data_IF_487567742097
#
_entry.id   IF_487567742097
#
_cell.length_a   1.000
_cell.length_b   1.000
_cell.length_c   1.000
_cell.angle_alpha   90.00
_cell.angle_beta   90.00
_cell.angle_gamma   90.00
#
_symmetry.space_group_name_H-M   'P 1'
#
loop_
_entity.id
_entity.type
_entity.pdbx_description
1 polymer ?
#
# COMPACT_ATOMS: atom_id res chain seq x y z
N UNK A 1 18.66 18.35 27.26
CA UNK A 1 19.26 17.69 26.34
C UNK A 1 18.44 16.45 25.39
N UNK A 2 17.83 17.04 24.57
CA UNK A 2 17.10 15.80 23.91
C UNK A 2 17.78 14.56 23.03
N UNK A 3 17.34 13.44 23.44
CA UNK A 3 18.20 12.07 23.13
C UNK A 3 18.85 12.31 21.40
N UNK A 4 19.83 12.02 21.08
CA UNK A 4 20.50 11.50 19.86
C UNK A 4 19.45 11.37 19.02
N UNK A 5 18.68 10.25 19.35
CA UNK A 5 17.74 9.62 18.47
C UNK A 5 16.55 10.70 17.88
N UNK A 6 15.84 10.77 18.97
CA UNK A 6 14.29 11.81 18.96
C UNK A 6 14.78 13.35 18.32
N UNK A 7 16.34 13.63 18.08
CA UNK A 7 16.26 14.57 16.99
C UNK A 7 16.94 13.92 15.90
N UNK A 8 17.51 12.94 15.61
CA UNK A 8 17.55 12.03 13.87
C UNK A 8 15.92 11.84 13.90
N UNK A 9 14.76 11.56 14.62
CA UNK A 9 13.64 11.49 14.30
C UNK A 9 13.17 12.57 13.53
N UNK A 10 13.38 13.37 14.49
CA UNK A 10 12.47 14.87 13.89
C UNK A 10 13.14 15.69 12.91
N UNK A 11 14.43 15.32 12.31
CA UNK A 11 15.17 15.71 11.17
C UNK A 11 14.41 14.90 9.94
N UNK A 12 14.45 13.33 10.15
CA UNK A 12 13.56 12.37 8.99
C UNK A 12 12.27 12.91 8.55
N UNK A 13 11.64 13.24 10.01
CA UNK A 13 10.44 13.69 9.76
C UNK A 13 10.14 15.13 8.86
N UNK A 14 11.02 15.85 8.89
CA UNK A 14 11.28 16.93 8.41
C UNK A 14 11.26 17.26 6.84
N UNK A 15 12.19 15.97 7.01
CA UNK A 15 12.82 15.79 5.45
C UNK A 15 12.16 14.90 4.26
N UNK A 16 11.06 13.57 4.84
CA UNK A 16 10.01 13.41 4.66
C UNK A 16 8.62 14.27 3.88
N UNK A 17 8.81 15.19 4.32
CA UNK A 17 7.26 16.68 4.64
C UNK A 17 8.09 17.48 3.50
N UNK A 18 9.44 17.49 3.04
CA UNK A 18 9.96 18.76 2.14
C UNK A 18 9.85 17.88 1.00
N UNK A 19 9.02 18.32 0.00
CA UNK A 19 9.33 17.73 -1.45
C UNK A 19 10.42 18.03 -2.39
N UNK A 20 10.79 19.04 -1.78
CA UNK A 20 12.32 19.96 -3.05
C UNK A 20 13.44 18.42 -2.30
N UNK A 21 13.55 18.12 -0.49
CA UNK A 21 14.55 17.55 -0.11
C UNK A 21 14.29 15.95 -1.46
N UNK A 22 12.94 15.44 -1.00
CA UNK A 22 12.64 14.02 -1.26
C UNK A 22 12.75 13.96 -3.04
N UNK A 23 12.73 15.05 -3.54
CA UNK A 23 13.28 15.18 -5.35
C UNK A 23 14.76 14.75 -5.31
N UNK A 24 15.15 15.61 -4.48
CA UNK A 24 16.78 15.69 -4.36
C UNK A 24 17.45 14.27 -3.98
N UNK A 25 16.73 14.13 -3.04
CA UNK A 25 17.41 11.81 -2.37
C UNK A 25 16.85 10.90 -3.37
N UNK A 26 15.64 11.34 -3.88
CA UNK A 26 15.15 10.37 -5.49
C UNK A 26 16.21 10.19 -6.19
N UNK A 27 16.65 11.42 -6.86
CA UNK A 27 17.73 11.44 -8.03
C UNK A 27 19.42 11.79 -7.50
N UNK A 28 19.97 11.41 -6.14
CA UNK A 28 20.77 11.03 -5.37
C UNK A 28 21.16 9.78 -5.82
N UNK A 29 21.93 9.07 -6.66
CA UNK A 29 22.23 7.48 -6.42
C UNK A 29 22.87 7.19 -5.70
N UNK A 30 24.00 7.66 -4.52
CA UNK A 30 24.07 7.40 -3.42
C UNK A 30 22.81 7.30 -2.33
N UNK A 31 22.32 8.71 -1.91
CA UNK A 31 21.25 8.65 -1.12
C UNK A 31 20.01 8.04 -1.35
N UNK A 32 19.68 7.31 -2.02
CA UNK A 32 18.49 6.47 -2.72
C UNK A 32 18.77 5.55 -2.36
N UNK A 33 20.07 4.57 -2.74
CA UNK A 33 21.03 3.55 -2.26
C UNK A 33 20.10 3.28 -0.76
N UNK A 34 20.87 3.97 -0.10
CA UNK A 34 21.25 3.98 1.35
C UNK A 34 20.35 4.08 1.41
N UNK A 35 19.04 4.59 1.84
CA UNK A 35 18.04 4.62 2.55
C UNK A 35 16.73 3.84 1.56
N UNK A 36 16.93 3.52 0.51
CA UNK A 36 15.89 2.68 0.08
C UNK A 36 16.84 1.24 0.67
N UNK A 37 18.18 0.53 1.08
CA UNK A 37 18.23 -0.41 1.58
C UNK A 37 18.01 -0.63 2.91
N UNK A 38 17.42 0.81 3.91
CA UNK A 38 17.40 0.46 5.20
C UNK A 38 15.90 0.35 5.02
N UNK A 39 15.02 0.81 3.78
CA UNK A 39 13.29 0.82 3.48
C UNK A 39 13.20 -0.76 3.21
N UNK A 40 13.74 -1.15 2.87
CA UNK A 40 13.29 -2.62 2.11
C UNK A 40 13.25 -3.68 3.31
N UNK A 41 13.52 -3.49 4.17
CA UNK A 41 13.16 -4.13 5.80
C UNK A 41 11.71 -4.34 5.58
N UNK A 42 11.19 -3.09 5.50
CA UNK A 42 9.12 -2.70 5.57
C UNK A 42 8.86 -2.60 4.37
N UNK A 43 8.97 -2.64 3.54
CA UNK A 43 8.46 -2.90 1.66
C UNK A 43 8.34 -4.68 1.70
N UNK A 44 7.88 -5.15 0.96
CA UNK A 44 7.84 -6.59 0.98
C UNK A 44 8.23 -7.11 -0.54
N UNK A 45 8.16 -5.77 -1.65
CA UNK A 45 9.15 -5.79 -2.69
C UNK A 45 8.26 -4.44 -3.79
N UNK A 46 9.08 -3.74 -4.85
CA UNK A 46 8.33 -3.24 -5.62
C UNK A 46 7.27 -2.94 -6.79
N UNK A 47 6.73 -4.87 -7.04
CA UNK A 47 6.02 -5.36 -7.51
C UNK A 47 5.17 -6.03 -6.62
N UNK A 48 3.49 -5.90 -6.97
CA UNK A 48 2.57 -7.04 -6.61
C UNK A 48 3.02 -8.46 -6.66
N UNK A 49 3.80 -8.76 -7.71
CA UNK A 49 4.18 -10.26 -7.70
C UNK A 49 5.25 -10.76 -6.81
N UNK A 50 5.98 -9.90 -6.01
CA UNK A 50 6.81 -9.87 -4.81
C UNK A 50 6.23 -9.96 -3.65
N UNK A 51 5.32 -8.45 -3.96
CA UNK A 51 4.54 -8.65 -2.30
C UNK A 51 3.62 -10.19 -1.91
N UNK A 52 2.79 -10.86 -3.55
CA UNK A 52 2.13 -12.21 -3.19
C UNK A 52 3.26 -13.08 -3.17
N UNK A 53 4.49 -13.55 -3.23
CA UNK A 53 5.67 -14.32 -2.97
C UNK A 53 5.90 -14.38 -1.25
N UNK A 54 6.33 -12.79 -1.13
CA UNK A 54 6.76 -12.97 0.72
C UNK A 54 4.79 -13.25 1.10
N UNK A 55 3.91 -12.70 0.95
CA UNK A 55 3.13 -12.81 1.91
C UNK A 55 2.89 -14.73 2.00
N UNK A 56 2.96 -15.52 0.95
CA UNK A 56 2.88 -16.81 0.45
C UNK A 56 3.95 -17.52 1.87
N UNK A 57 5.38 -17.05 1.40
CA UNK A 57 5.97 -17.64 2.78
C UNK A 57 5.52 -17.31 4.28
N UNK A 58 5.07 -15.94 4.08
CA UNK A 58 4.29 -15.51 5.89
C UNK A 58 3.10 -16.73 6.24
N UNK A 59 2.40 -16.29 5.08
CA UNK A 59 0.78 -17.69 5.35
C UNK A 59 1.70 -19.21 6.15
N UNK A 60 3.02 -19.85 5.17
CA UNK A 60 3.53 -20.97 5.49
C UNK A 60 4.11 -21.52 6.63
N UNK A 61 4.38 -20.19 7.31
CA UNK A 61 4.90 -19.38 8.69
C UNK A 61 4.05 -19.44 9.69
N UNK A 62 2.42 -19.26 9.45
CA UNK A 62 0.95 -19.41 9.95
C UNK A 62 0.56 -17.79 10.46
N UNK A 63 1.53 -17.28 9.98
CA UNK A 63 0.88 -15.92 9.83
C UNK A 63 -0.30 -15.30 9.17
N UNK A 64 -1.19 -14.25 9.69
CA UNK A 64 -2.03 -13.69 8.65
C UNK A 64 -1.61 -12.46 8.10
N UNK A 65 -1.65 -12.03 6.86
CA UNK A 65 -1.04 -11.39 6.11
C UNK A 65 -1.85 -10.25 5.75
N UNK A 66 -1.88 -8.86 5.88
CA UNK A 66 -2.86 -8.18 4.75
C UNK A 66 -1.69 -7.28 3.89
N UNK A 67 -1.94 -7.22 2.23
CA UNK A 67 -1.50 -6.61 1.48
C UNK A 67 -1.70 -5.60 1.13
N UNK A 68 -0.98 -4.34 0.76
CA UNK A 68 -0.93 -2.88 0.58
C UNK A 68 -0.04 -2.16 -1.03
N UNK A 69 -0.85 -2.00 -1.62
CA UNK A 69 0.01 -0.73 -2.69
C UNK A 69 0.36 0.25 -1.96
N UNK A 70 1.20 0.84 -1.73
CA UNK A 70 1.68 1.81 -0.60
C UNK A 70 1.53 3.36 -1.58
N UNK A 71 0.60 3.93 -1.07
CA UNK A 71 0.57 5.25 -1.69
C UNK A 71 -0.59 6.19 -1.11
N UNK A 72 -0.30 7.54 -1.08
CA UNK A 72 -1.46 8.08 -0.27
C UNK A 72 -1.19 9.62 -0.83
N UNK A 73 -2.51 10.32 -0.66
CA UNK A 73 -3.11 11.83 -0.99
C UNK A 73 -2.24 11.97 -2.72
N UNK A 74 -2.94 11.16 -3.29
CA UNK A 74 -3.08 11.27 -4.69
C UNK A 74 -3.94 12.44 -5.18
N UNK A 75 -3.18 13.41 -6.09
CA UNK A 75 -4.25 14.35 -6.27
C UNK A 75 -4.33 14.51 -8.46
N UNK A 76 -3.91 13.65 -8.40
CA UNK A 76 -3.88 13.61 -10.23
C UNK A 76 -5.34 12.19 -10.09
N UNK A 77 -6.63 12.24 -10.65
CA UNK A 77 -7.41 10.85 -11.01
C UNK A 77 -6.87 10.15 -11.91
N UNK A 78 -5.96 10.67 -12.65
CA UNK A 78 -5.56 9.04 -13.62
C UNK A 78 -4.49 8.22 -12.99
N UNK A 79 -3.83 9.00 -11.59
CA UNK A 79 -2.97 8.14 -10.84
C UNK A 79 -4.17 7.39 -10.05
N UNK A 80 -4.64 8.15 -9.90
CA UNK A 80 -6.04 7.81 -8.88
C UNK A 80 -7.01 6.11 -9.77
N UNK A 81 -7.30 6.36 -10.85
CA UNK A 81 -7.12 5.19 -11.49
C UNK A 81 -6.44 4.31 -11.79
N UNK A 82 -5.11 4.85 -11.59
CA UNK A 82 -4.25 3.26 -11.62
C UNK A 82 -4.13 2.65 -10.54
N UNK A 83 -4.32 3.58 -9.00
CA UNK A 83 -3.95 3.05 -8.19
C UNK A 83 -5.06 2.09 -7.59
N UNK A 84 -6.32 2.15 -8.38
CA UNK A 84 -7.63 1.56 -8.01
C UNK A 84 -7.46 0.34 -9.07
N UNK A 85 -6.99 0.49 -9.91
CA UNK A 85 -6.83 -0.60 -11.19
C UNK A 85 -5.81 -1.86 -10.11
N UNK A 86 -4.19 -1.48 -9.77
CA UNK A 86 -3.53 -2.12 -9.24
C UNK A 86 -4.49 -2.59 -7.72
N UNK A 87 -4.85 -2.26 -7.10
CA UNK A 87 -5.98 -2.69 -6.24
C UNK A 87 -6.71 -4.18 -6.39
N UNK A 88 -7.10 -3.75 -7.59
CA UNK A 88 -8.42 -4.53 -8.29
C UNK A 88 -7.58 -5.95 -8.97
N UNK A 89 -6.54 -5.71 -9.61
CA UNK A 89 -5.64 -6.59 -10.13
C UNK A 89 -5.10 -7.53 -8.76
N UNK A 90 -4.61 -6.72 -7.70
CA UNK A 90 -4.02 -7.30 -6.58
C UNK A 90 -4.94 -8.63 -5.97
N UNK A 91 -6.28 -7.82 -5.60
CA UNK A 91 -7.64 -8.85 -5.39
C UNK A 91 -7.70 -9.47 -6.43
N UNK A 92 -7.52 -9.65 -7.58
CA UNK A 92 -8.29 -10.47 -8.39
C UNK A 92 -7.27 -12.01 -8.33
N UNK A 93 -5.43 -11.50 -7.99
CA UNK A 93 -3.97 -12.45 -8.03
C UNK A 93 -4.59 -12.91 -6.64
N UNK A 94 -4.94 -12.65 -5.55
CA UNK A 94 -5.63 -13.37 -4.12
C UNK A 94 -6.41 -14.16 -3.89
N UNK A 95 -7.40 -13.71 -5.31
CA UNK A 95 -8.66 -14.50 -5.01
C UNK A 95 -8.34 -15.95 -6.00
N UNK A 96 -7.86 -16.00 -7.28
CA UNK A 96 -7.10 -16.95 -7.82
C UNK A 96 -6.47 -17.80 -7.33
N UNK A 97 -5.51 -17.37 -6.10
CA UNK A 97 -4.49 -17.98 -5.59
C UNK A 97 -5.44 -18.29 -4.33
N UNK A 98 -6.73 -18.34 -4.00
CA UNK A 98 -7.31 -18.32 -2.56
C UNK A 98 -6.87 -18.16 -1.65
N UNK A 99 -6.12 -17.21 -1.75
CA UNK A 99 -5.22 -16.44 -0.40
C UNK A 99 -6.35 -15.93 0.40
N UNK A 100 -6.66 -16.30 1.86
CA UNK A 100 -7.71 -15.83 2.61
C UNK A 100 -7.46 -14.84 3.48
N UNK A 101 -6.68 -13.62 3.07
CA UNK A 101 -6.08 -12.75 3.29
C UNK A 101 -6.82 -11.19 3.03
N UNK A 102 -5.98 -10.29 3.75
CA UNK A 102 -6.65 -9.00 3.87
C UNK A 102 -5.79 -7.89 2.44
N UNK A 103 -6.54 -7.16 2.00
CA UNK A 103 -5.82 -5.71 1.65
C UNK A 103 -6.50 -4.62 2.23
N UNK A 104 -5.73 -3.94 2.15
CA UNK A 104 -5.31 -2.83 3.03
C UNK A 104 -5.25 -1.25 2.14
N UNK A 105 -5.84 -0.46 1.85
CA UNK A 105 -5.54 0.78 1.09
C UNK A 105 -5.76 2.17 2.12
N UNK A 106 -5.21 3.29 1.28
CA UNK A 106 -6.00 4.82 1.59
C UNK A 106 -6.94 5.18 0.72
N UNK A 107 -8.14 5.73 1.46
CA UNK A 107 -8.67 6.24 0.77
C UNK A 107 -8.27 7.67 -0.03
N UNK A 108 -7.41 8.21 0.11
CA UNK A 108 -6.27 9.43 -0.18
C UNK A 108 -5.85 8.79 -1.43
N UNK A 109 -5.43 7.76 -1.67
CA UNK A 109 -4.61 7.30 -3.02
C UNK A 109 -5.54 6.85 -3.72
N UNK A 110 -7.21 6.31 -3.34
CA UNK A 110 -8.01 6.15 -4.58
C UNK A 110 -9.12 7.25 -4.54
N UNK A 111 -8.76 8.42 -4.58
CA UNK A 111 -9.66 9.78 -5.01
C UNK A 111 -10.25 10.61 -3.75
N UNK A 112 -10.04 9.96 -2.12
CA UNK A 112 -10.51 10.57 -1.40
C UNK A 112 -10.20 12.36 -1.30
N UNK A 113 -8.79 12.77 -1.80
CA UNK A 113 -8.03 14.38 -2.05
C UNK A 113 -8.57 14.94 -2.88
N UNK A 114 -9.44 14.44 -4.00
CA UNK A 114 -10.03 15.01 -5.07
C UNK A 114 -11.42 15.37 -5.07
N UNK A 115 -12.38 14.38 -4.94
CA UNK A 115 -13.56 14.05 -4.41
C UNK A 115 -14.33 12.83 -4.27
N UNK A 116 -14.44 12.77 -2.50
CA UNK A 116 -15.26 12.13 -1.62
C UNK A 116 -15.86 10.67 -2.54
N UNK A 117 -16.72 11.75 -4.27
CA UNK A 117 -17.59 10.43 -4.90
C UNK A 117 -16.90 9.66 -5.43
N UNK A 118 -15.85 9.78 -5.66
CA UNK A 118 -15.14 8.72 -6.63
C UNK A 118 -14.21 8.19 -5.89
N UNK A 119 -13.73 8.73 -4.59
CA UNK A 119 -13.37 7.72 -4.05
C UNK A 119 -14.22 6.21 -3.29
N UNK A 120 -15.50 6.95 -2.80
CA UNK A 120 -16.66 6.00 -3.03
C UNK A 120 -16.89 5.15 -4.07
N UNK A 121 -16.90 5.63 -4.71
CA UNK A 121 -16.90 4.40 -6.32
C UNK A 121 -15.66 3.51 -6.24
N UNK A 122 -14.63 3.85 -6.27
CA UNK A 122 -13.40 3.08 -6.41
C UNK A 122 -13.65 2.15 -5.14
N UNK A 123 -13.92 2.55 -3.73
CA UNK A 123 -14.18 1.71 -2.71
C UNK A 123 -15.15 0.95 -3.01
N UNK A 124 -16.23 0.90 -3.56
CA UNK A 124 -17.68 0.14 -3.75
C UNK A 124 -16.92 -1.34 -4.69
N UNK A 125 -16.28 -0.25 -5.87
CA UNK A 125 -15.76 -1.68 -7.35
C UNK A 125 -14.61 -2.08 -6.11
N UNK A 126 -13.95 -2.15 -5.44
CA UNK A 126 -12.96 -2.96 -4.72
C UNK A 126 -13.73 -3.76 -3.88
N UNK A 127 -14.80 -3.35 -3.07
CA UNK A 127 -15.56 -4.01 -2.03
C UNK A 127 -16.02 -5.20 -2.93
N UNK A 128 -16.59 -5.27 -3.79
CA UNK A 128 -17.72 -5.99 -4.91
C UNK A 128 -16.38 -7.03 -5.32
N UNK A 129 -15.59 -6.38 -5.90
CA UNK A 129 -14.32 -7.37 -6.21
C UNK A 129 -13.90 -8.20 -5.49
N UNK A 130 -13.83 -7.90 -4.17
CA UNK A 130 -13.18 -8.49 -3.12
C UNK A 130 -14.33 -9.70 -2.63
N UNK A 131 -15.68 -8.93 -2.77
CA UNK A 131 -16.78 -10.17 -2.27
C UNK A 131 -16.85 -11.44 -2.96
N UNK A 132 -16.45 -11.11 -4.84
CA UNK A 132 -16.82 -12.28 -5.27
C UNK A 132 -15.52 -13.54 -4.99
N UNK A 133 -14.87 -13.44 -4.31
CA UNK A 133 -13.76 -14.30 -4.43
C UNK A 133 -14.27 -15.15 -2.82
N UNK A 134 -15.40 -15.20 -2.40
CA UNK A 134 -15.36 -15.26 -0.86
C UNK A 134 -16.94 -15.08 -0.57
N UNK A 135 -17.74 -16.14 -0.40
CA UNK A 135 -19.43 -16.34 0.09
C UNK A 135 -19.63 -15.79 0.84
N UNK A 136 -20.19 -14.34 1.41
CA UNK A 136 -20.02 -14.09 2.67
C UNK A 136 -21.62 -14.76 3.39
N UNK A 137 -21.38 -15.03 4.80
CA UNK A 137 -22.67 -14.44 5.42
C UNK A 137 -23.46 -13.53 5.35
N UNK A 138 -24.31 -13.42 6.30
CA UNK A 138 -25.66 -12.58 6.27
C UNK A 138 -25.05 -11.35 6.90
N UNK A 139 -23.93 -11.25 7.42
CA UNK A 139 -23.15 -10.02 8.59
C UNK A 139 -22.44 -10.02 7.82
N UNK A 140 -21.67 -10.00 6.72
CA UNK A 140 -20.59 -9.44 5.67
C UNK A 140 -19.16 -10.27 6.25
N UNK A 141 -19.20 -11.19 7.64
CA UNK A 141 -18.32 -12.01 7.71
C UNK A 141 -17.65 -12.78 6.45
N UNK A 142 -16.27 -13.27 6.71
CA UNK A 142 -15.58 -14.28 5.06
C UNK A 142 -15.64 -15.58 5.97
N UNK A 143 -16.59 -16.80 5.11
CA UNK A 143 -16.52 -17.75 5.46
C UNK A 143 -15.64 -18.84 4.96
#
# INVERSE_FOLDING_TARGET
>A
MTKPEFQVAQAFKSIARNEHIKSYVQQSTELYALLLQAAKRFVTGETRHEGIVIAKELITKGYHTSLEYIGENTLDIEECYKAKNEFWSLIGDMGALSMKQTVSLDLSHIGLSIDPKISYIHLMELAEKATWNYPYDKYGRII
#
